data_IF_699656024988
#
_entry.id   IF_699656024988
#
_cell.length_a   1.000
_cell.length_b   1.000
_cell.length_c   1.000
_cell.angle_alpha   90.00
_cell.angle_beta   90.00
_cell.angle_gamma   90.00
#
_symmetry.space_group_name_H-M   'P 1'
#
loop_
_entity.id
_entity.type
_entity.pdbx_description
1 polymer ?
#
# COMPACT_ATOMS: atom_id res chain seq x y z
N UNK A 1 19.35 15.09 -2.70
CA UNK A 1 18.99 14.28 -1.29
C UNK A 1 18.08 12.77 -1.91
N UNK A 2 18.76 11.82 -1.38
CA UNK A 2 17.65 10.88 -1.84
C UNK A 2 16.52 11.05 -0.41
N UNK A 3 15.22 10.78 -0.96
CA UNK A 3 14.10 11.03 -0.16
C UNK A 3 13.89 9.72 0.92
N UNK A 4 13.80 10.77 2.13
CA UNK A 4 13.17 9.64 2.86
C UNK A 4 11.87 9.26 3.22
N UNK A 5 11.64 7.62 3.66
CA UNK A 5 10.33 7.35 3.57
C UNK A 5 9.82 6.86 4.69
N UNK A 6 9.08 7.13 5.40
CA UNK A 6 8.33 6.01 6.86
C UNK A 6 7.06 5.93 6.86
N UNK A 7 6.77 4.26 7.18
CA UNK A 7 5.13 4.41 7.45
C UNK A 7 4.95 5.22 8.82
N UNK A 8 3.73 5.85 8.83
CA UNK A 8 3.29 6.12 10.09
C UNK A 8 2.02 6.06 10.33
N UNK A 9 0.99 5.44 9.98
CA UNK A 9 -0.12 5.21 9.52
C UNK A 9 -0.66 4.09 9.11
N UNK A 10 -1.49 3.10 9.84
CA UNK A 10 -2.10 1.97 8.90
C UNK A 10 -3.62 1.70 9.21
N UNK A 11 -4.53 1.28 8.90
CA UNK A 11 -5.81 0.65 9.47
C UNK A 11 -5.55 -0.12 9.85
N UNK A 12 -6.13 -0.65 11.11
CA UNK A 12 -6.40 -1.65 11.71
C UNK A 12 -7.65 -1.92 12.01
N UNK A 13 -8.20 -3.24 11.74
CA UNK A 13 -9.89 -3.56 11.67
C UNK A 13 -9.58 -4.52 13.01
N UNK A 14 -10.79 -4.17 14.07
CA UNK A 14 -10.86 -4.39 15.48
C UNK A 14 -11.82 -5.92 14.59
N UNK A 15 -10.64 -7.01 14.47
CA UNK A 15 -11.65 -8.44 14.13
C UNK A 15 -11.84 -9.26 15.42
N UNK A 16 -11.08 -8.57 16.65
CA UNK A 16 -12.01 -9.55 17.84
C UNK A 16 -13.11 -8.81 17.74
N UNK A 17 -13.96 -7.36 17.65
CA UNK A 17 -15.50 -7.17 17.86
C UNK A 17 -16.12 -7.73 16.38
N UNK A 18 -15.14 -7.88 15.29
CA UNK A 18 -16.04 -8.07 13.66
C UNK A 18 -16.70 -9.54 14.04
N UNK A 19 -15.77 -10.68 14.10
CA UNK A 19 -15.74 -12.19 13.59
C UNK A 19 -16.79 -12.53 14.85
N UNK A 20 -17.17 -12.31 16.25
CA UNK A 20 -17.80 -12.77 16.74
C UNK A 20 -19.72 -12.01 16.08
N UNK A 21 -19.49 -11.17 15.93
CA UNK A 21 -20.87 -10.51 15.39
C UNK A 21 -21.50 -10.96 14.21
N UNK A 22 -20.03 -10.90 13.13
CA UNK A 22 -20.51 -11.52 11.93
C UNK A 22 -20.78 -13.11 12.15
N UNK A 23 -20.33 -13.90 12.41
CA UNK A 23 -20.52 -15.07 13.02
C UNK A 23 -22.06 -15.50 13.10
N UNK A 24 -22.33 -14.27 14.52
CA UNK A 24 -23.95 -14.61 14.62
C UNK A 24 -25.20 -14.46 13.39
N UNK A 25 -24.49 -13.16 12.54
CA UNK A 25 -25.23 -12.92 11.84
C UNK A 25 -25.22 -13.41 10.41
N UNK A 26 -24.08 -13.73 9.98
CA UNK A 26 -23.90 -14.28 8.57
C UNK A 26 -24.02 -15.88 8.58
N UNK A 27 -24.07 -16.34 9.64
CA UNK A 27 -23.79 -17.75 9.94
C UNK A 27 -22.43 -18.73 9.89
N UNK A 28 -21.93 -17.65 9.08
CA UNK A 28 -20.24 -18.31 9.43
C UNK A 28 -19.35 -17.57 9.28
N UNK A 29 -17.87 -18.11 9.94
CA UNK A 29 -16.69 -17.24 10.13
C UNK A 29 -16.21 -16.29 8.90
N UNK A 30 -15.78 -15.33 9.05
CA UNK A 30 -14.92 -14.15 8.16
C UNK A 30 -13.40 -15.08 7.93
N UNK A 31 -12.98 -15.51 9.15
CA UNK A 31 -11.71 -15.52 9.22
C UNK A 31 -11.16 -17.41 9.26
N UNK A 32 -12.73 -17.74 8.80
CA UNK A 32 -12.25 -19.07 8.71
C UNK A 32 -11.19 -19.95 6.94
N UNK A 33 -11.01 -18.85 6.26
CA UNK A 33 -10.12 -18.98 5.24
C UNK A 33 -8.73 -18.71 5.68
N UNK A 34 -8.93 -17.34 6.41
CA UNK A 34 -7.37 -16.68 6.96
C UNK A 34 -6.57 -17.22 8.26
N UNK A 35 -7.55 -18.12 9.24
CA UNK A 35 -7.12 -18.82 9.87
C UNK A 35 -6.64 -20.57 9.34
N UNK A 36 -7.56 -21.08 8.51
CA UNK A 36 -6.77 -22.45 7.96
C UNK A 36 -5.56 -21.89 7.13
N UNK A 37 -4.59 -21.22 7.00
CA UNK A 37 -3.83 -20.51 5.82
C UNK A 37 -2.67 -21.42 6.32
N UNK A 38 -2.16 -22.49 5.56
CA UNK A 38 -0.44 -22.97 5.49
C UNK A 38 0.69 -22.31 6.78
N UNK A 39 0.55 -21.27 6.00
CA UNK A 39 1.38 -19.97 6.74
C UNK A 39 0.34 -18.89 6.96
N UNK A 40 0.99 -18.90 8.46
CA UNK A 40 0.17 -17.72 9.32
C UNK A 40 0.35 -16.15 8.44
N UNK A 41 -0.85 -15.49 8.43
CA UNK A 41 -0.72 -14.42 7.71
C UNK A 41 -0.30 -13.28 9.01
N UNK A 42 0.14 -12.24 8.41
CA UNK A 42 0.42 -10.92 8.84
C UNK A 42 -0.99 -10.31 9.28
N UNK A 43 -1.46 -9.33 10.17
CA UNK A 43 -2.45 -8.64 10.42
C UNK A 43 -2.92 -8.14 9.24
N UNK A 44 -2.60 -7.17 7.91
CA UNK A 44 -2.88 -6.47 7.06
C UNK A 44 -3.78 -7.82 5.76
N UNK A 45 -3.15 -8.94 5.63
CA UNK A 45 -3.34 -9.90 4.96
C UNK A 45 -5.02 -11.02 5.56
N UNK A 46 -4.38 -10.75 6.93
CA UNK A 46 -5.52 -11.65 7.54
C UNK A 46 -6.53 -11.01 7.41
N UNK A 47 -6.70 -9.91 8.04
CA UNK A 47 -7.96 -8.49 7.79
C UNK A 47 -8.60 -8.25 6.45
N UNK A 48 -7.71 -8.48 5.34
CA UNK A 48 -8.34 -8.43 3.88
C UNK A 48 -8.70 -9.62 3.42
N UNK A 49 -8.25 -10.67 3.94
CA UNK A 49 -9.07 -12.04 3.72
C UNK A 49 -10.67 -12.17 4.42
N UNK A 50 -10.52 -11.94 6.05
CA UNK A 50 -11.47 -11.72 6.70
C UNK A 50 -12.36 -10.55 5.25
N UNK A 51 -12.23 -9.46 4.87
CA UNK A 51 -13.14 -8.44 4.50
C UNK A 51 -13.41 -9.30 2.62
N UNK A 52 -12.68 -10.04 2.09
CA UNK A 52 -13.20 -10.77 1.36
C UNK A 52 -14.36 -11.17 1.65
N UNK A 53 -13.94 -12.31 2.78
CA UNK A 53 -14.84 -13.50 3.23
C UNK A 53 -16.88 -13.07 3.44
N UNK A 54 -16.28 -11.66 3.75
CA UNK A 54 -17.70 -10.90 3.72
C UNK A 54 -18.54 -11.21 2.97
N UNK A 55 -18.44 -10.69 1.44
CA UNK A 55 -19.18 -11.03 0.30
C UNK A 55 -19.65 -12.55 -0.41
N UNK A 56 -18.15 -13.12 -0.09
CA UNK A 56 -18.32 -14.60 -0.78
C UNK A 56 -17.36 -15.55 0.32
N UNK A 57 -17.98 -16.53 1.24
CA UNK A 57 -17.42 -17.23 2.33
C UNK A 57 -16.35 -17.84 1.60
N UNK A 58 -16.59 -18.26 0.43
CA UNK A 58 -15.79 -19.26 -0.04
C UNK A 58 -14.27 -18.72 -0.96
N UNK A 59 -13.83 -17.52 -0.36
CA UNK A 59 -13.39 -16.40 -0.98
C UNK A 59 -11.80 -16.97 -0.93
N UNK A 60 -11.48 -17.32 -1.64
CA UNK A 60 -9.80 -17.74 -1.24
C UNK A 60 -9.16 -16.56 -0.66
N UNK A 61 -7.70 -17.05 -0.18
CA UNK A 61 -6.72 -16.27 1.09
C UNK A 61 -5.98 -15.40 -0.52
N UNK A 62 -6.58 -14.44 -0.51
CA UNK A 62 -5.37 -13.57 -1.72
C UNK A 62 -5.83 -12.31 -1.22
N UNK A 63 -4.90 -11.02 -1.12
CA UNK A 63 -4.99 -9.86 -1.09
C UNK A 63 -5.85 -9.48 -2.60
N UNK A 64 -5.24 -9.63 -3.50
CA UNK A 64 -6.31 -9.18 -5.27
C UNK A 64 -7.59 -9.71 -5.02
N UNK A 65 -8.12 -10.73 -4.59
CA UNK A 65 -9.63 -10.92 -4.26
C UNK A 65 -10.40 -10.22 -3.20
N UNK A 66 -9.78 -9.84 -1.87
CA UNK A 66 -10.23 -8.55 -1.16
C UNK A 66 -9.65 -6.95 -2.30
N UNK A 67 -9.69 -7.39 -3.43
CA UNK A 67 -9.29 -5.92 -4.26
C UNK A 67 -11.23 -4.67 -4.23
N UNK A 68 -12.12 -5.01 -4.58
CA UNK A 68 -13.25 -4.30 -3.47
C UNK A 68 -12.96 -3.64 -2.76
N UNK A 69 -12.59 -4.37 -1.89
CA UNK A 69 -12.29 -3.93 -0.16
C UNK A 69 -11.16 -2.69 -0.16
N UNK A 70 -10.31 -2.62 -0.76
CA UNK A 70 -9.01 -1.85 -1.10
C UNK A 70 -8.98 -0.50 -0.50
N UNK A 71 -10.24 -0.16 -0.54
CA UNK A 71 -10.62 1.38 -0.49
C UNK A 71 -10.88 1.37 1.25
N UNK A 72 -11.12 0.59 1.71
CA UNK A 72 -11.46 0.50 3.32
C UNK A 72 -10.41 0.52 4.00
N UNK A 73 -9.35 0.39 3.98
CA UNK A 73 -7.86 0.10 4.23
C UNK A 73 -7.02 1.76 4.32
N UNK A 74 -6.21 2.26 4.46
CA UNK A 74 -5.81 3.51 4.35
C UNK A 74 -4.24 2.88 4.67
N UNK A 75 -3.42 3.58 4.37
CA UNK A 75 -2.16 3.58 5.02
C UNK A 75 -1.46 4.99 4.56
N UNK A 76 -0.32 5.47 5.62
CA UNK A 76 0.19 6.54 5.06
C UNK A 76 2.09 7.15 5.91
N UNK A 77 2.29 7.76 4.92
CA UNK A 77 3.75 7.76 4.60
C UNK A 77 4.03 9.11 5.25
N UNK A 78 5.48 9.29 5.84
CA UNK A 78 5.85 10.75 5.99
C UNK A 78 6.97 10.61 5.18
N UNK A 79 7.32 11.52 3.79
CA UNK A 79 8.43 11.43 3.23
C UNK A 79 8.78 12.51 3.19
N UNK A 80 10.17 13.06 3.35
CA UNK A 80 11.28 14.12 3.19
C UNK A 80 12.14 13.69 1.72
N UNK A 81 11.96 14.88 1.12
CA UNK A 81 12.19 15.42 -0.31
C UNK A 81 12.69 16.45 -0.68
N UNK A 82 13.92 16.42 -1.79
CA UNK A 82 13.85 18.03 -2.01
C UNK A 82 12.51 18.85 -2.72
N UNK A 83 12.48 20.25 -2.81
CA UNK A 83 11.26 20.66 -3.13
C UNK A 83 10.68 20.32 -4.54
N UNK A 84 11.91 20.28 -5.76
CA UNK A 84 11.30 19.53 -6.76
C UNK A 84 11.02 18.15 -6.95
N UNK A 85 11.48 17.02 -6.43
CA UNK A 85 11.21 15.43 -5.73
C UNK A 85 10.11 16.09 -4.82
N UNK A 86 9.50 16.64 -4.36
CA UNK A 86 8.13 16.89 -3.36
C UNK A 86 6.78 17.20 -4.09
N UNK A 87 7.40 18.29 -5.35
CA UNK A 87 6.24 18.62 -6.54
C UNK A 87 5.74 17.46 -7.33
N UNK A 88 6.74 16.47 -7.51
CA UNK A 88 6.30 15.42 -8.38
C UNK A 88 5.60 14.57 -7.59
N UNK A 89 6.68 14.07 -6.14
CA UNK A 89 5.45 13.35 -5.47
C UNK A 89 3.98 13.54 -5.42
N UNK A 90 3.66 14.60 -4.82
CA UNK A 90 2.90 14.83 -4.61
C UNK A 90 1.52 15.04 -6.05
N UNK A 91 2.35 15.06 -6.98
CA UNK A 91 1.64 14.98 -8.56
C UNK A 91 1.20 13.70 -8.53
N UNK A 92 2.36 12.56 -8.33
CA UNK A 92 1.82 11.06 -8.01
C UNK A 92 1.01 10.50 -7.11
N UNK A 93 0.90 10.92 -6.07
CA UNK A 93 -0.29 10.81 -4.72
C UNK A 93 -0.86 11.69 -5.00
N UNK A 94 -1.78 12.02 -6.28
CA UNK A 94 -2.67 13.28 -6.41
C UNK A 94 -4.01 12.04 -6.12
N UNK A 95 -5.19 13.13 -5.33
CA UNK A 95 -6.24 12.81 -5.02
C UNK A 95 -6.14 11.85 -3.63
N UNK A 96 -5.10 11.84 -2.64
CA UNK A 96 -5.15 11.21 -1.36
C UNK A 96 -4.78 12.87 -0.38
N UNK A 97 -4.91 12.37 0.84
CA UNK A 97 -4.71 13.64 2.00
C UNK A 97 -3.28 13.27 1.93
N UNK A 98 -3.33 15.18 2.19
CA UNK A 98 -1.57 15.44 2.42
C UNK A 98 -1.68 16.78 3.19
N UNK A 99 -0.30 16.41 3.79
CA UNK A 99 -0.16 17.93 4.65
C UNK A 99 1.32 17.88 4.12
N UNK A 100 1.71 19.07 4.28
CA UNK A 100 3.41 19.37 3.14
C UNK A 100 3.66 20.64 4.07
N UNK A 101 5.07 20.71 4.74
CA UNK A 101 5.78 21.51 5.36
C UNK A 101 6.84 21.63 5.03
N UNK A 102 7.42 22.84 4.51
CA UNK A 102 9.47 23.18 5.20
C UNK A 102 10.18 22.81 6.06
N UNK A 103 11.18 22.14 5.96
CA UNK A 103 11.64 22.02 6.97
C UNK A 103 12.78 23.22 7.80
N UNK A 104 13.22 22.96 8.70
CA UNK A 104 14.35 24.00 9.02
C UNK A 104 15.68 23.78 8.25
N UNK A 105 16.01 22.71 7.05
CA UNK A 105 17.04 22.81 5.80
C UNK A 105 16.21 23.22 4.97
N UNK A 106 16.47 24.83 4.11
CA UNK A 106 16.08 24.99 3.25
C UNK A 106 15.64 24.24 1.54
N UNK A 107 14.78 24.28 1.33
CA UNK A 107 14.63 23.25 0.04
C UNK A 107 14.40 22.09 0.22
N UNK A 108 14.59 21.65 1.65
CA UNK A 108 13.50 20.34 1.65
C UNK A 108 12.57 20.51 2.31
N UNK A 109 11.44 20.03 1.85
CA UNK A 109 10.03 19.98 2.46
C UNK A 109 9.81 17.96 3.01
N UNK A 110 9.10 18.45 4.39
CA UNK A 110 8.11 17.04 4.86
C UNK A 110 6.73 16.68 4.38
N UNK A 111 6.47 15.94 4.15
CA UNK A 111 5.45 15.46 3.85
C UNK A 111 4.56 13.87 4.40
N UNK A 112 3.27 14.43 4.49
CA UNK A 112 2.83 13.01 5.44
C UNK A 112 1.57 13.60 4.52
N UNK A 113 1.36 12.15 3.71
CA UNK A 113 0.64 11.66 3.00
C UNK A 113 -0.30 10.14 3.69
N UNK A 114 -1.67 10.15 3.21
CA UNK A 114 -2.50 9.30 3.84
C UNK A 114 -2.96 8.96 2.25
N UNK A 115 -3.34 7.87 2.09
CA UNK A 115 -4.72 7.31 1.01
C UNK A 115 -4.72 5.71 0.97
N UNK A 116 -5.79 5.66 0.54
CA UNK A 116 -6.55 4.21 0.52
C UNK A 116 -5.52 2.74 -0.26
N UNK A 117 -5.75 1.65 0.08
CA UNK A 117 -4.70 0.64 -0.99
C UNK A 117 -4.88 1.22 -2.09
N UNK A 118 -5.88 1.06 -2.68
CA UNK A 118 -6.16 1.68 -4.38
C UNK A 118 -5.91 2.64 -4.39
N UNK A 119 -5.02 3.99 -3.96
CA UNK A 119 -4.76 4.82 -4.65
C UNK A 119 -3.07 4.68 -4.17
N UNK A 120 -2.58 4.31 -3.15
CA UNK A 120 -1.08 3.57 -2.89
C UNK A 120 -0.99 2.81 -4.23
N UNK A 121 -1.73 1.90 -4.40
CA UNK A 121 -1.19 0.79 -5.29
C UNK A 121 -1.26 2.09 -6.81
N UNK A 122 -1.92 2.81 -7.17
CA UNK A 122 -1.99 3.64 -8.37
C UNK A 122 -0.76 4.74 -8.20
N UNK A 123 -0.49 5.14 -7.10
CA UNK A 123 0.46 6.24 -6.94
C UNK A 123 2.10 5.65 -7.08
N UNK A 124 1.86 4.52 -6.87
CA UNK A 124 2.99 3.54 -6.84
C UNK A 124 3.65 3.07 -8.23
N UNK A 125 2.24 2.42 -9.06
CA UNK A 125 2.13 2.61 -10.33
C UNK A 125 2.16 3.98 -11.24
N UNK A 126 1.82 4.85 -11.49
CA UNK A 126 2.28 6.00 -11.77
C UNK A 126 3.86 6.68 -11.60
N UNK A 127 4.77 6.17 -10.24
CA UNK A 127 6.15 6.83 -10.43
C UNK A 127 7.04 5.29 -10.39
N UNK A 128 6.53 3.96 -10.97
CA UNK A 128 7.55 3.17 -11.19
C UNK A 128 6.92 2.47 -12.39
N UNK A 129 6.36 2.93 -12.82
CA UNK A 129 6.13 2.12 -14.36
C UNK A 129 6.61 3.21 -15.47
N UNK A 130 7.93 2.80 -15.78
CA UNK A 130 7.72 3.52 -17.50
C UNK A 130 8.08 4.96 -17.02
N UNK A 131 9.28 5.02 -17.84
CA UNK A 131 10.14 6.50 -17.95
C UNK A 131 9.19 7.90 -18.40
N UNK A 132 8.76 9.24 -17.88
CA UNK A 132 10.57 9.91 -17.24
C UNK A 132 9.77 10.44 -15.95
N UNK A 133 9.90 9.38 -15.01
CA UNK A 133 9.39 9.56 -13.53
C UNK A 133 11.00 10.17 -13.25
N UNK A 134 11.26 10.93 -12.16
CA UNK A 134 12.34 11.26 -11.94
C UNK A 134 13.02 10.33 -11.14
N UNK A 135 14.43 9.93 -10.80
CA UNK A 135 14.68 9.01 -10.13
C UNK A 135 14.54 9.66 -8.53
N UNK A 136 14.52 10.69 -7.94
CA UNK A 136 14.39 10.90 -6.74
C UNK A 136 12.58 10.22 -6.49
N UNK A 137 11.52 10.61 -7.12
CA UNK A 137 10.12 10.50 -7.01
C UNK A 137 9.91 8.57 -6.91
N UNK A 138 10.77 8.36 -8.01
CA UNK A 138 10.76 6.74 -7.91
C UNK A 138 11.40 5.89 -6.81
N UNK A 139 12.67 6.57 -6.14
CA UNK A 139 13.00 6.24 -4.98
C UNK A 139 11.88 6.17 -3.92
N UNK A 140 11.18 7.28 -3.69
CA UNK A 140 10.16 7.12 -2.32
C UNK A 140 9.15 6.35 -2.90
N UNK A 141 8.45 6.20 -4.13
CA UNK A 141 7.35 4.75 -3.98
C UNK A 141 7.87 3.78 -4.43
N UNK A 142 8.77 3.13 -4.49
CA UNK A 142 9.60 2.30 -4.52
C UNK A 142 10.09 1.69 -3.04
N UNK A 143 10.51 2.76 -2.09
CA UNK A 143 10.33 2.56 -0.65
C UNK A 143 8.90 2.04 -0.26
N UNK A 144 7.78 2.98 -0.68
CA UNK A 144 6.33 2.49 -0.49
C UNK A 144 5.83 0.85 -0.85
N UNK A 145 6.77 0.85 -2.30
CA UNK A 145 6.24 -0.49 -3.00
C UNK A 145 7.06 -1.81 -1.95
N UNK A 146 8.09 -1.32 -1.14
CA UNK A 146 8.86 -2.31 -0.24
C UNK A 146 8.54 -2.03 1.08
N UNK A 147 7.57 -1.57 1.34
CA UNK A 147 6.95 -1.50 2.28
C UNK A 147 5.88 -2.49 2.28
N UNK A 148 4.64 -2.33 1.60
CA UNK A 148 3.52 -3.09 1.47
C UNK A 148 3.98 -4.17 1.12
N UNK A 149 5.27 -4.62 0.39
CA UNK A 149 5.79 -6.22 0.01
C UNK A 149 6.24 -6.92 1.50
N UNK A 150 6.54 -5.93 2.89
CA UNK A 150 7.37 -6.47 4.16
C UNK A 150 6.05 -6.64 4.66
N UNK A 151 4.35 -5.94 4.54
CA UNK A 151 3.39 -6.38 4.98
C UNK A 151 2.91 -7.55 4.77
N UNK A 152 3.32 -8.32 4.16
CA UNK A 152 2.25 -9.06 3.18
C UNK A 152 1.45 -8.61 2.16
N UNK A 153 1.28 -7.45 1.19
CA UNK A 153 0.79 -7.22 0.69
C UNK A 153 1.33 -7.21 -0.98
N UNK A 154 2.61 -7.72 -1.05
CA UNK A 154 2.95 -8.36 -2.45
C UNK A 154 1.88 -8.04 -3.44
N UNK A 155 0.85 -8.94 -3.55
CA UNK A 155 -0.16 -8.97 -4.24
C UNK A 155 -1.27 -8.12 -4.59
N UNK A 156 -1.35 -7.03 -3.34
CA UNK A 156 -1.34 -5.75 -4.82
C UNK A 156 -0.87 -5.19 -5.84
N UNK A 157 0.34 -5.95 -6.13
CA UNK A 157 1.03 -5.55 -7.34
C UNK A 157 1.08 -6.38 -8.19
N UNK A 158 0.16 -7.85 -8.10
CA UNK A 158 0.46 -8.99 -8.66
C UNK A 158 0.48 -8.89 -10.25
N UNK A 159 1.05 -9.32 -11.36
CA UNK A 159 1.03 -9.04 -12.73
C UNK A 159 2.46 -8.31 -12.99
N UNK A 160 2.99 -7.95 -12.03
CA UNK A 160 3.92 -7.24 -12.46
C UNK A 160 5.36 -7.46 -11.90
N UNK A 161 6.57 -7.53 -12.21
CA UNK A 161 8.02 -8.09 -12.30
C UNK A 161 8.71 -6.41 -11.85
N UNK A 162 10.01 -6.97 -11.10
CA UNK A 162 10.85 -5.55 -10.72
C UNK A 162 11.67 -5.72 -12.17
N UNK A 163 12.48 -4.43 -12.02
CA UNK A 163 13.27 -4.43 -13.14
C UNK A 163 13.98 -3.19 -12.63
N UNK A 164 15.63 -3.56 -11.76
CA UNK A 164 16.33 -2.84 -11.40
C UNK A 164 16.70 -1.53 -12.19
N UNK A 165 17.26 -0.56 -11.89
CA UNK A 165 17.66 0.32 -12.27
C UNK A 165 19.05 1.03 -12.18
N UNK A 166 20.44 1.50 -12.80
CA UNK A 166 21.47 1.80 -12.67
C UNK A 166 21.48 2.34 -11.45
N UNK A 167 20.20 3.28 -11.18
CA UNK A 167 20.72 4.47 -10.19
C UNK A 167 20.00 3.85 -8.68
N UNK A 168 19.98 2.49 -8.34
CA UNK A 168 19.63 2.02 -6.84
C UNK A 168 18.12 1.62 -7.05
N UNK A 169 17.51 2.19 -7.97
CA UNK A 169 15.45 1.92 -7.78
C UNK A 169 15.30 1.40 -8.90
N UNK A 170 14.01 0.82 -8.95
CA UNK A 170 13.68 -0.13 -9.88
C UNK A 170 12.20 0.54 -10.82
N UNK A 171 11.92 -0.40 -11.93
CA UNK A 171 10.63 -0.36 -12.75
C UNK A 171 9.65 -1.14 -12.30
N UNK A 172 8.81 -1.38 -12.07
CA UNK A 172 7.24 -2.06 -12.65
C UNK A 172 6.76 -2.10 -14.08
N UNK A 173 6.88 -3.75 -14.35
CA UNK A 173 6.69 -4.08 -15.90
C UNK A 173 5.66 -5.42 -16.00
N UNK A 174 4.63 -5.17 -16.72
CA UNK A 174 3.96 -6.22 -16.66
C UNK A 174 4.68 -7.78 -17.02
N UNK A 175 4.14 -8.83 -16.81
CA UNK A 175 4.52 -10.04 -16.24
C UNK A 175 4.09 -10.46 -17.99
N UNK A 176 5.10 -10.82 -18.66
CA UNK A 176 4.77 -11.30 -20.11
C UNK A 176 4.41 -13.23 -19.90
#
# INVERSE_FOLDING_TARGET
MKPGVIPIMQTKLDLNRLLPVARNVLGYSLAKAADAATVPLDELPHALSCLAAFKDAKAPISVGWARPQWSLLTAGFFIVATELDTLDILEAVSGMEIAVTETTQRGIFATIVSGTLTQWREAVLKGCRNTPCPPGVRYALNMIYRHFESVGLRDLFYGLRIVPQDDQTFLLEVKR
#
